data_IF_433327468666
#
_entry.id   IF_433327468666
#
_cell.length_a   1.000
_cell.length_b   1.000
_cell.length_c   1.000
_cell.angle_alpha   90.00
_cell.angle_beta   90.00
_cell.angle_gamma   90.00
#
_symmetry.space_group_name_H-M   'P 1'
#
loop_
_entity.id
_entity.type
_entity.pdbx_description
1 polymer ?
#
# COMPACT_ATOMS: atom_id res chain seq x y z
N UNK A 1 -3.43 6.35 21.45
CA UNK A 1 -3.77 4.99 21.60
C UNK A 1 -5.64 4.28 21.56
N UNK A 2 -6.44 5.86 21.64
CA UNK A 2 -7.89 5.36 21.81
C UNK A 2 -8.58 4.74 20.74
N UNK A 3 -7.81 5.35 19.07
CA UNK A 3 -8.78 4.95 18.03
C UNK A 3 -8.39 3.50 17.75
N UNK A 4 -6.87 2.68 18.29
CA UNK A 4 -6.64 1.23 17.77
C UNK A 4 -7.36 0.88 19.04
N UNK A 5 -7.74 0.94 19.96
CA UNK A 5 -8.54 0.21 20.87
C UNK A 5 -10.01 0.22 20.87
N UNK A 6 -10.36 1.47 20.19
CA UNK A 6 -11.85 1.34 19.89
C UNK A 6 -11.97 0.36 18.49
N UNK A 7 -10.91 0.39 17.90
CA UNK A 7 -11.01 -0.13 15.99
C UNK A 7 -10.93 -1.86 16.65
N UNK A 8 -9.90 -2.29 17.51
CA UNK A 8 -9.72 -3.82 17.68
C UNK A 8 -11.42 -4.39 18.54
N UNK A 9 -11.27 -3.70 19.66
CA UNK A 9 -13.08 -3.86 20.17
C UNK A 9 -14.02 -3.92 18.88
N UNK A 10 -14.22 -3.03 17.76
CA UNK A 10 -15.12 -3.24 17.33
C UNK A 10 -15.25 -4.59 16.18
N UNK A 11 -13.76 -5.00 16.05
CA UNK A 11 -13.52 -6.38 15.64
C UNK A 11 -13.75 -7.18 16.07
N UNK A 12 -12.86 -7.32 17.35
CA UNK A 12 -13.65 -8.38 18.43
C UNK A 12 -15.55 -8.71 18.58
N UNK A 13 -15.90 -7.47 18.76
CA UNK A 13 -17.74 -7.66 18.75
C UNK A 13 -18.01 -8.16 17.68
N UNK A 14 -17.58 -8.32 16.23
CA UNK A 14 -18.00 -8.69 15.31
C UNK A 14 -17.16 -9.77 14.43
N UNK A 15 -16.69 -10.47 15.35
CA UNK A 15 -15.33 -11.84 15.49
C UNK A 15 -14.35 -11.40 13.83
N UNK A 16 -14.54 -10.52 13.36
CA UNK A 16 -13.31 -10.63 12.86
C UNK A 16 -12.06 -10.42 13.69
N UNK A 17 -11.27 -11.30 13.12
CA UNK A 17 -9.50 -11.56 13.37
C UNK A 17 -8.66 -10.66 12.66
N UNK A 18 -7.68 -10.14 12.98
CA UNK A 18 -6.41 -9.50 11.74
C UNK A 18 -5.27 -10.45 12.18
N UNK A 19 -4.61 -10.43 11.03
CA UNK A 19 -3.72 -11.26 10.47
C UNK A 19 -2.33 -10.17 10.90
N UNK A 20 -1.79 -10.67 12.08
CA UNK A 20 -0.86 -10.13 12.99
C UNK A 20 0.50 -9.81 11.85
N UNK A 21 1.16 -10.65 11.01
CA UNK A 21 1.73 -10.59 10.09
C UNK A 21 1.53 -9.29 8.88
N UNK A 22 0.75 -8.88 9.02
CA UNK A 22 0.11 -7.73 7.79
C UNK A 22 -0.07 -6.59 8.65
N UNK A 23 -0.17 -6.64 9.89
CA UNK A 23 -0.40 -5.21 10.53
C UNK A 23 0.79 -4.72 10.66
N UNK A 24 0.80 -3.38 10.61
CA UNK A 24 1.99 -2.25 11.20
C UNK A 24 1.30 -0.92 12.07
N UNK A 25 1.70 -0.94 13.23
CA UNK A 25 1.19 0.25 14.28
C UNK A 25 1.92 1.47 14.47
N UNK A 26 1.74 2.10 14.43
CA UNK A 26 2.60 3.33 15.56
C UNK A 26 4.21 3.58 14.30
N UNK A 27 3.96 3.29 13.31
CA UNK A 27 4.87 3.30 11.99
C UNK A 27 4.49 5.24 11.93
N UNK A 28 5.89 5.98 11.34
CA UNK A 28 5.28 7.37 10.61
C UNK A 28 5.12 7.01 9.36
N UNK A 29 5.30 6.05 8.43
CA UNK A 29 4.72 6.02 6.77
C UNK A 29 4.35 4.17 7.48
N UNK A 30 3.13 4.53 6.55
CA UNK A 30 2.69 2.41 6.27
C UNK A 30 2.11 2.15 4.85
N UNK A 31 2.50 1.28 4.27
CA UNK A 31 2.20 0.75 2.94
C UNK A 31 0.66 0.53 2.89
N UNK A 32 -0.18 1.20 2.16
CA UNK A 32 -1.71 1.59 1.96
C UNK A 32 -2.27 1.20 0.53
N UNK A 33 -2.99 0.08 -0.04
CA UNK A 33 -3.47 -0.04 -1.50
C UNK A 33 -2.55 0.73 -2.41
N UNK A 34 -1.31 -0.14 -2.37
CA UNK A 34 0.03 -0.01 -3.11
C UNK A 34 0.56 1.56 -3.30
N UNK A 35 0.33 2.80 -2.67
CA UNK A 35 1.00 3.66 -2.13
C UNK A 35 1.71 3.51 -0.35
N UNK A 36 2.47 4.65 0.09
CA UNK A 36 2.44 4.48 1.39
C UNK A 36 1.61 5.92 1.92
N UNK A 37 1.19 5.81 3.13
CA UNK A 37 0.32 6.66 3.92
C UNK A 37 1.16 7.09 4.96
N UNK A 38 1.58 8.44 5.05
CA UNK A 38 2.30 9.53 6.22
C UNK A 38 1.94 10.08 6.62
N UNK A 39 2.83 11.09 7.45
CA UNK A 39 2.39 12.19 8.02
C UNK A 39 2.21 13.44 7.37
N UNK A 40 2.69 13.40 5.91
CA UNK A 40 2.92 14.26 4.96
C UNK A 40 2.01 13.75 3.54
N UNK A 41 1.33 13.24 3.88
CA UNK A 41 0.04 12.61 2.83
C UNK A 41 0.87 11.24 2.47
N UNK A 42 -0.12 11.16 1.27
CA UNK A 42 0.37 10.14 0.11
C UNK A 42 1.42 10.23 -0.50
N UNK A 43 2.49 9.02 -0.50
CA UNK A 43 3.41 8.74 -1.67
C UNK A 43 3.59 7.83 -1.97
N UNK A 44 3.82 7.73 -3.65
CA UNK A 44 4.01 6.51 -4.69
C UNK A 44 4.66 5.62 -3.51
N UNK A 45 4.20 3.77 -4.70
CA UNK A 45 5.26 3.33 -4.01
C UNK A 45 6.50 2.89 -4.70
N UNK A 46 7.72 3.04 -4.22
CA UNK A 46 9.49 3.09 -4.24
C UNK A 46 9.45 2.03 -5.63
N UNK A 47 8.78 0.64 -5.65
CA UNK A 47 8.88 -0.42 -6.16
C UNK A 47 8.24 -0.46 -7.52
N UNK A 48 7.08 0.13 -7.31
CA UNK A 48 6.10 0.46 -8.52
C UNK A 48 7.07 1.93 -9.07
N UNK A 49 7.58 2.75 -8.71
CA UNK A 49 8.37 3.52 -9.32
C UNK A 49 9.40 3.11 -10.27
N UNK A 50 10.43 2.17 -9.64
CA UNK A 50 11.54 1.62 -10.27
C UNK A 50 10.97 0.64 -11.18
N UNK A 51 9.48 0.22 -11.25
CA UNK A 51 9.18 -0.66 -12.45
C UNK A 51 9.22 -0.01 -13.56
N UNK A 52 8.41 0.84 -13.20
CA UNK A 52 8.19 2.47 -14.35
C UNK A 52 9.51 2.69 -14.90
N UNK A 53 10.15 3.32 -14.17
CA UNK A 53 11.88 3.99 -14.59
C UNK A 53 12.52 2.29 -14.97
N UNK A 54 12.96 1.55 -14.62
CA UNK A 54 13.52 0.00 -15.26
C UNK A 54 12.87 -0.35 -16.31
N UNK A 55 11.63 -0.01 -16.63
CA UNK A 55 10.65 -1.02 -18.26
C UNK A 55 11.12 -0.87 -19.25
N UNK A 56 11.93 -1.74 -20.21
CA UNK A 56 12.51 -1.88 -20.91
C UNK A 56 11.48 -0.74 -22.66
N UNK A 57 12.67 -0.43 -22.94
CA UNK A 57 11.76 0.57 -23.86
C UNK A 57 10.91 -0.71 -24.94
N UNK A 58 9.23 -0.12 -25.38
CA UNK A 58 8.69 -0.95 -25.73
C UNK A 58 9.14 -1.24 -27.45
N UNK A 59 8.92 -2.42 -27.94
CA UNK A 59 9.32 -2.32 -29.32
C UNK A 59 8.44 -2.27 -30.01
N UNK A 60 7.10 -2.30 -29.82
CA UNK A 60 5.74 -2.89 -30.67
C UNK A 60 4.59 -2.25 -29.40
N UNK A 61 3.38 -2.28 -30.53
CA UNK A 61 1.84 -1.50 -30.04
C UNK A 61 1.81 -2.52 -28.81
N UNK A 62 1.82 -3.53 -28.60
CA UNK A 62 1.49 -4.42 -27.62
C UNK A 62 2.13 -3.81 -26.24
N UNK A 63 3.42 -3.70 -26.31
CA UNK A 63 4.72 -3.47 -25.18
C UNK A 63 4.10 -2.12 -24.72
N UNK A 64 3.99 -0.65 -25.56
CA UNK A 64 3.26 0.00 -25.60
C UNK A 64 2.08 0.40 -24.36
N UNK A 65 1.23 -0.52 -25.09
CA UNK A 65 -0.28 -0.11 -24.37
C UNK A 65 0.01 -0.75 -22.82
N UNK A 66 0.94 -1.96 -22.44
CA UNK A 66 1.41 -2.70 -21.24
C UNK A 66 1.78 -1.74 -20.77
N UNK A 67 2.93 -0.61 -21.21
CA UNK A 67 2.85 0.13 -20.14
C UNK A 67 2.34 1.11 -19.98
N UNK A 68 1.67 1.61 -20.69
CA UNK A 68 0.58 3.03 -20.37
C UNK A 68 -0.28 2.24 -18.99
N UNK A 69 -1.14 1.33 -19.20
CA UNK A 69 -1.67 0.66 -18.59
C UNK A 69 -3.20 0.23 -19.32
#
# INVERSE_FOLDING_TARGET
>A
MDHLRAVLECMRTNKLYANLDKCVFGAEEIPFLGCFVGKRGLRADPGKIKAVVEWPVPKNQQDLRKWLG
#
